data_IF_219470883529
#
_entry.id   IF_219470883529
#
_cell.length_a   1.000
_cell.length_b   1.000
_cell.length_c   1.000
_cell.angle_alpha   90.00
_cell.angle_beta   90.00
_cell.angle_gamma   90.00
#
_symmetry.space_group_name_H-M   'P 1'
#
loop_
_entity.id
_entity.type
_entity.pdbx_description
1 polymer ?
#
# COMPACT_ATOMS: atom_id res chain seq x y z
N UNK A 1 -10.65 -41.81 2.97
CA UNK A 1 -10.99 -40.48 1.80
C UNK A 1 -9.64 -39.89 1.30
N UNK A 2 -9.68 -40.44 -0.21
CA UNK A 2 -7.86 -40.11 -0.75
C UNK A 2 -8.35 -38.43 -0.94
N UNK A 3 -7.23 -38.52 -0.81
CA UNK A 3 -6.29 -36.65 -1.04
C UNK A 3 -6.42 -36.30 -2.55
N UNK A 4 -7.33 -34.90 -2.66
CA UNK A 4 -7.50 -34.98 -4.27
C UNK A 4 -6.00 -34.82 -4.74
N UNK A 5 -5.56 -35.30 -5.84
CA UNK A 5 -4.69 -35.23 -6.74
C UNK A 5 -4.19 -34.00 -6.91
N UNK A 6 -2.86 -33.39 -7.45
CA UNK A 6 -2.89 -31.92 -7.43
C UNK A 6 -2.99 -31.78 -8.97
N UNK A 7 -4.04 -30.71 -9.00
CA UNK A 7 -4.21 -30.46 -10.41
C UNK A 7 -3.16 -29.74 -11.29
N UNK A 8 -3.09 -30.18 -11.94
CA UNK A 8 -2.19 -29.75 -13.05
C UNK A 8 -2.33 -28.39 -13.04
N UNK A 9 -0.91 -27.79 -12.59
CA UNK A 9 -0.36 -26.11 -12.87
C UNK A 9 -0.80 -25.91 -14.31
N UNK A 10 -2.14 -24.88 -14.51
CA UNK A 10 -2.45 -24.33 -15.21
C UNK A 10 -1.31 -23.86 -16.28
N UNK A 11 -1.53 -23.97 -17.75
CA UNK A 11 -0.33 -23.77 -18.60
C UNK A 11 -0.59 -22.09 -18.78
N UNK A 12 0.58 -21.74 -18.14
CA UNK A 12 0.95 -19.99 -18.50
C UNK A 12 0.79 -19.05 -19.40
N UNK A 13 0.06 -18.03 -19.73
CA UNK A 13 -0.01 -17.46 -21.06
C UNK A 13 1.34 -17.13 -21.84
N UNK A 14 1.11 -17.44 -23.16
CA UNK A 14 2.53 -17.61 -23.89
C UNK A 14 2.95 -16.28 -23.64
N UNK A 15 2.85 -15.52 -23.61
CA UNK A 15 3.66 -13.94 -23.28
C UNK A 15 4.32 -14.09 -22.36
N UNK A 16 4.49 -15.46 -21.43
CA UNK A 16 5.80 -15.88 -20.32
C UNK A 16 6.63 -16.57 -20.58
N UNK A 17 6.42 -17.15 -21.91
CA UNK A 17 7.18 -18.21 -22.90
C UNK A 17 8.28 -17.87 -23.44
N UNK A 18 7.91 -16.54 -23.87
CA UNK A 18 9.11 -15.98 -25.11
C UNK A 18 10.07 -14.50 -24.47
N UNK A 19 11.67 -14.46 -24.44
CA UNK A 19 12.69 -13.56 -24.10
C UNK A 19 12.27 -12.10 -25.22
N UNK A 20 12.28 -11.42 -24.36
CA UNK A 20 12.62 -9.60 -24.31
C UNK A 20 11.37 -9.35 -25.49
N UNK A 21 10.67 -8.54 -25.06
CA UNK A 21 9.42 -7.48 -25.23
C UNK A 21 10.61 -6.22 -25.84
N UNK A 22 10.58 -6.09 -26.80
CA UNK A 22 11.47 -4.46 -27.35
C UNK A 22 10.63 -3.46 -26.76
N UNK A 23 11.04 -2.98 -25.67
CA UNK A 23 10.31 -1.43 -25.48
C UNK A 23 11.09 -0.52 -26.28
N UNK A 24 9.30 0.30 -26.46
CA UNK A 24 8.97 1.66 -27.11
C UNK A 24 10.16 2.48 -27.22
N UNK A 25 10.84 3.14 -27.89
CA UNK A 25 11.84 4.19 -27.98
C UNK A 25 10.35 5.69 -27.37
N UNK A 26 10.82 6.22 -26.30
CA UNK A 26 10.06 7.19 -25.85
C UNK A 26 11.40 8.57 -25.77
N UNK A 27 10.88 9.52 -25.97
CA UNK A 27 11.56 11.19 -26.53
C UNK A 27 13.10 10.80 -26.19
N UNK A 28 14.27 10.99 -27.32
CA UNK A 28 15.54 10.83 -26.98
C UNK A 28 16.06 12.05 -25.99
N UNK A 29 16.99 12.07 -24.91
CA UNK A 29 17.71 12.71 -24.48
C UNK A 29 18.97 12.47 -24.92
N UNK A 30 19.68 13.24 -25.09
CA UNK A 30 21.11 14.05 -25.72
C UNK A 30 22.50 12.64 -25.26
N UNK A 31 22.75 12.14 -26.23
CA UNK A 31 23.56 11.05 -26.14
C UNK A 31 25.25 11.63 -25.53
N UNK A 32 25.33 12.78 -25.56
CA UNK A 32 27.09 12.94 -25.36
C UNK A 32 26.47 13.65 -23.68
N UNK A 33 25.65 13.09 -22.73
CA UNK A 33 25.77 13.59 -21.69
C UNK A 33 26.32 12.35 -20.40
N UNK A 34 27.15 12.84 -19.30
CA UNK A 34 27.98 12.29 -18.35
C UNK A 34 27.18 11.18 -18.42
N UNK A 35 27.88 10.09 -17.79
CA UNK A 35 26.32 9.11 -16.76
C UNK A 35 26.40 9.91 -15.42
N UNK A 36 25.35 9.44 -14.95
CA UNK A 36 24.83 10.05 -13.57
C UNK A 36 25.37 9.30 -12.12
N UNK A 37 25.97 7.96 -12.62
CA UNK A 37 26.51 6.88 -11.58
C UNK A 37 27.91 6.77 -12.49
N UNK A 38 28.86 6.36 -11.33
CA UNK A 38 29.90 5.51 -11.64
C UNK A 38 30.22 4.41 -11.68
N UNK A 39 29.50 3.58 -10.81
CA UNK A 39 29.26 2.22 -10.68
C UNK A 39 28.31 1.41 -10.91
N UNK A 40 28.22 0.89 -12.15
CA UNK A 40 27.17 0.59 -13.12
C UNK A 40 27.18 -1.49 -12.19
N UNK A 41 27.50 -1.97 -11.42
CA UNK A 41 27.37 -2.80 -11.28
C UNK A 41 26.24 -3.42 -10.61
N UNK A 42 25.90 -4.98 -10.87
CA UNK A 42 25.23 -5.34 -10.22
C UNK A 42 24.95 -5.29 -8.54
N UNK A 43 26.59 -5.56 -7.89
CA UNK A 43 26.62 -5.31 -6.83
C UNK A 43 26.76 -4.20 -6.44
N UNK A 44 26.56 -2.83 -6.65
CA UNK A 44 26.57 -1.59 -6.57
C UNK A 44 24.82 -1.60 -5.89
N UNK A 45 24.00 -2.20 -7.10
CA UNK A 45 22.68 -2.40 -7.17
C UNK A 45 22.18 -2.83 -5.42
N UNK A 46 22.75 -4.27 -5.51
CA UNK A 46 22.41 -4.84 -4.75
C UNK A 46 23.24 -4.88 -3.44
N UNK A 47 23.62 -4.07 -3.13
CA UNK A 47 24.58 -3.59 -1.77
C UNK A 47 23.61 -2.06 -1.34
N UNK A 48 23.27 -1.10 -2.27
CA UNK A 48 22.55 -0.14 -2.14
C UNK A 48 21.00 -0.91 -1.88
N UNK A 49 20.69 -1.77 -2.57
CA UNK A 49 19.37 -2.13 -2.01
C UNK A 49 18.72 -3.50 -0.75
N UNK A 50 19.72 -4.23 -0.44
CA UNK A 50 19.56 -4.71 0.67
C UNK A 50 20.92 -4.65 1.91
N UNK A 51 22.19 -3.88 1.43
CA UNK A 51 22.82 -3.50 2.19
C UNK A 51 23.67 -5.07 3.14
N UNK A 52 23.21 -4.79 4.62
CA UNK A 52 23.57 -5.72 5.69
C UNK A 52 22.69 -6.79 5.36
N UNK A 53 21.49 -6.98 4.79
CA UNK A 53 20.64 -8.24 4.74
C UNK A 53 20.81 -8.74 3.42
N UNK A 54 21.83 -8.44 2.75
CA UNK A 54 22.74 -9.64 1.90
C UNK A 54 23.59 -10.09 1.97
N UNK A 55 24.34 -9.76 2.99
CA UNK A 55 24.96 -11.39 3.43
C UNK A 55 24.68 -12.19 4.41
N UNK A 56 23.15 -12.03 4.69
CA UNK A 56 22.07 -12.10 6.06
C UNK A 56 23.08 -12.60 7.30
N UNK A 57 24.10 -11.56 7.80
CA UNK A 57 24.96 -11.73 8.45
C UNK A 57 24.57 -10.70 9.96
N UNK A 58 23.51 -9.52 9.34
CA UNK A 58 22.98 -8.69 10.29
C UNK A 58 21.43 -8.71 9.95
N UNK A 59 21.14 -9.18 10.33
CA UNK A 59 19.20 -9.10 10.34
C UNK A 59 18.56 -8.81 11.29
N UNK A 60 19.35 -7.16 12.22
CA UNK A 60 19.05 -6.98 13.29
C UNK A 60 17.64 -6.31 13.11
N UNK A 61 16.57 -6.02 13.90
CA UNK A 61 15.89 -4.74 13.84
C UNK A 61 15.95 -3.70 12.96
N UNK A 62 17.09 -3.13 13.16
CA UNK A 62 17.32 -1.74 12.49
C UNK A 62 17.60 -1.82 11.42
N UNK A 63 18.39 -2.97 10.33
CA UNK A 63 19.17 -3.11 9.43
C UNK A 63 17.64 -3.08 8.22
N UNK A 64 16.89 -4.26 9.14
CA UNK A 64 15.08 -4.11 8.29
C UNK A 64 14.58 -3.29 8.26
N UNK A 65 14.59 -1.96 8.97
CA UNK A 65 14.07 -0.95 9.22
C UNK A 65 14.87 0.25 7.96
N UNK A 66 15.98 -0.34 8.06
CA UNK A 66 16.47 0.18 6.78
C UNK A 66 16.54 0.07 5.36
N UNK A 67 16.67 -1.19 5.64
CA UNK A 67 15.64 -1.93 4.18
C UNK A 67 14.41 -1.64 3.78
N UNK A 68 13.83 -1.48 5.27
CA UNK A 68 12.40 -0.84 4.22
C UNK A 68 11.69 0.34 4.06
N UNK A 69 13.06 1.62 4.48
CA UNK A 69 12.99 2.60 3.91
C UNK A 69 13.24 3.05 2.03
N UNK A 70 14.68 1.87 2.31
CA UNK A 70 14.91 2.13 1.04
C UNK A 70 14.45 1.30 -0.41
N UNK A 71 13.26 0.07 0.46
CA UNK A 71 12.19 -0.70 -0.49
C UNK A 71 11.33 0.39 -0.43
N UNK A 72 10.69 1.63 0.08
CA UNK A 72 10.08 1.95 0.36
C UNK A 72 8.46 1.13 0.75
N UNK A 73 8.52 0.50 1.74
CA UNK A 73 7.64 -0.40 2.45
C UNK A 73 7.24 0.30 3.81
N UNK A 74 6.24 0.42 4.08
CA UNK A 74 5.37 0.64 5.48
C UNK A 74 5.48 2.19 5.61
N UNK A 75 4.83 2.47 7.00
CA UNK A 75 4.79 3.79 7.11
C UNK A 75 6.10 4.97 7.25
N UNK A 76 7.46 4.55 7.43
CA UNK A 76 8.31 5.66 7.01
C UNK A 76 8.70 5.56 5.61
N UNK A 77 7.94 5.21 4.47
CA UNK A 77 8.17 5.27 2.78
C UNK A 77 8.15 6.50 2.08
N UNK A 78 8.63 7.70 3.36
CA UNK A 78 8.34 9.36 3.11
C UNK A 78 9.16 10.45 4.10
N UNK A 79 9.99 9.40 4.50
CA UNK A 79 10.75 10.60 5.79
C UNK A 79 11.73 11.08 5.37
N UNK A 80 12.82 11.99 5.56
CA UNK A 80 13.99 13.08 4.61
C UNK A 80 15.00 11.89 4.21
N UNK A 81 14.80 10.78 4.95
CA UNK A 81 15.72 9.43 4.43
C UNK A 81 15.27 9.08 3.09
N UNK A 82 14.15 8.70 2.92
CA UNK A 82 13.24 8.12 1.55
C UNK A 82 13.82 9.55 0.63
N UNK A 83 14.18 10.48 0.70
CA UNK A 83 14.61 11.05 -0.53
C UNK A 83 15.83 11.10 -0.85
N UNK A 84 16.39 10.53 -0.22
CA UNK A 84 17.96 10.24 -0.72
C UNK A 84 18.10 9.01 -1.21
N UNK A 85 16.95 7.75 -0.88
CA UNK A 85 16.96 6.24 -1.27
C UNK A 85 16.18 7.07 -3.19
N UNK A 86 15.44 8.23 -3.07
CA UNK A 86 14.54 8.61 -4.28
C UNK A 86 15.62 8.33 -5.43
N UNK A 87 16.87 9.54 -4.64
CA UNK A 87 17.54 10.29 -5.78
C UNK A 87 18.78 9.00 -6.07
N UNK A 88 19.12 7.87 -5.50
CA UNK A 88 19.88 6.64 -6.00
C UNK A 88 19.16 6.09 -6.77
N UNK A 89 17.95 5.46 -6.66
CA UNK A 89 17.05 5.36 -7.69
C UNK A 89 16.75 5.93 -9.02
N UNK A 90 17.02 6.76 -8.94
CA UNK A 90 16.56 7.62 -9.98
C UNK A 90 17.76 7.79 -10.92
N UNK A 91 18.85 7.87 -10.25
CA UNK A 91 19.96 7.44 -11.36
C UNK A 91 20.03 6.50 -12.39
N UNK A 92 19.67 5.32 -11.78
CA UNK A 92 19.81 3.92 -12.17
C UNK A 92 18.42 3.98 -13.55
N UNK A 93 17.46 4.45 -12.82
CA UNK A 93 16.29 4.41 -13.88
C UNK A 93 16.78 5.53 -14.94
N UNK A 94 16.70 6.75 -14.76
CA UNK A 94 16.92 8.10 -15.51
C UNK A 94 18.63 7.40 -16.53
N UNK A 95 19.47 6.69 -16.13
CA UNK A 95 20.56 6.22 -16.71
C UNK A 95 19.62 4.88 -17.62
N UNK A 96 19.30 3.62 -17.14
CA UNK A 96 18.58 3.12 -18.20
C UNK A 96 18.26 3.75 -19.54
N UNK A 97 16.89 4.58 -19.15
CA UNK A 97 16.11 5.27 -19.90
C UNK A 97 16.42 5.77 -20.93
N UNK A 98 18.09 6.38 -20.97
CA UNK A 98 18.74 7.39 -21.63
C UNK A 98 19.59 5.94 -22.54
N UNK A 99 20.03 5.31 -22.05
CA UNK A 99 21.01 4.44 -22.85
C UNK A 99 19.89 3.71 -23.38
N UNK A 100 18.90 2.97 -23.03
CA UNK A 100 18.00 1.87 -23.66
C UNK A 100 17.98 0.44 -22.50
N UNK A 101 17.25 -0.31 -22.41
CA UNK A 101 17.33 -1.53 -22.09
C UNK A 101 18.50 -2.32 -22.40
N UNK A 102 18.53 -2.45 -23.68
CA UNK A 102 19.45 -3.64 -24.26
C UNK A 102 21.09 -3.24 -24.03
N UNK A 103 21.52 -2.17 -24.20
CA UNK A 103 22.49 -1.21 -23.61
C UNK A 103 22.93 -1.36 -22.27
N UNK A 104 22.65 -0.61 -21.45
CA UNK A 104 21.92 -0.75 -20.03
C UNK A 104 22.32 -2.10 -19.42
N UNK A 105 22.45 -3.04 -19.72
CA UNK A 105 22.69 -4.47 -19.15
C UNK A 105 23.24 -5.57 -20.39
N UNK A 106 24.01 -4.55 -21.39
CA UNK A 106 24.82 -5.29 -22.16
C UNK A 106 25.93 -6.14 -21.71
N UNK A 107 26.32 -5.63 -20.48
CA UNK A 107 27.83 -6.56 -19.95
C UNK A 107 27.28 -7.60 -19.34
N UNK A 108 28.04 -8.98 -19.79
CA UNK A 108 27.90 -10.27 -19.17
C UNK A 108 27.81 -10.08 -18.04
N UNK A 109 28.70 -9.35 -17.03
CA UNK A 109 28.26 -9.45 -15.36
C UNK A 109 26.80 -9.29 -14.99
N UNK A 110 25.72 -8.74 -16.18
CA UNK A 110 24.39 -8.90 -15.80
C UNK A 110 23.18 -10.34 -16.16
N UNK A 111 24.12 -10.96 -16.65
CA UNK A 111 23.84 -12.55 -16.83
C UNK A 111 24.12 -13.73 -16.03
N UNK A 112 25.15 -12.90 -14.48
CA UNK A 112 25.05 -13.94 -13.35
C UNK A 112 23.97 -14.03 -12.54
N UNK A 113 23.84 -14.78 -11.84
CA UNK A 113 22.71 -15.00 -10.97
C UNK A 113 22.73 -13.61 -9.93
N UNK A 114 23.76 -12.81 -9.20
CA UNK A 114 23.72 -11.57 -8.74
C UNK A 114 22.87 -10.54 -9.82
N UNK A 115 23.95 -10.59 -11.22
CA UNK A 115 23.48 -9.79 -12.01
C UNK A 115 21.84 -9.58 -12.28
N UNK A 116 21.37 -11.13 -12.46
CA UNK A 116 20.06 -11.37 -12.93
C UNK A 116 18.95 -10.64 -12.03
N UNK A 117 19.31 -10.86 -10.68
CA UNK A 117 18.65 -10.10 -9.05
C UNK A 117 18.26 -8.90 -9.09
N UNK A 118 19.56 -8.69 -9.36
CA UNK A 118 20.42 -6.75 -9.72
C UNK A 118 18.88 -5.93 -10.75
N UNK A 119 19.11 -6.43 -11.98
CA UNK A 119 18.44 -6.46 -13.07
C UNK A 119 16.87 -6.64 -12.78
N UNK A 120 16.40 -7.29 -12.32
CA UNK A 120 15.11 -7.99 -11.66
C UNK A 120 14.88 -6.68 -10.47
N UNK A 121 15.67 -6.15 -9.74
CA UNK A 121 15.53 -5.09 -9.23
C UNK A 121 15.38 -3.56 -9.47
N UNK A 122 15.91 -3.53 -10.81
CA UNK A 122 16.50 -2.14 -11.49
C UNK A 122 15.37 -1.79 -12.46
N UNK A 123 14.40 -3.17 -12.80
CA UNK A 123 13.44 -3.18 -13.63
C UNK A 123 11.93 -2.92 -12.85
N UNK A 124 12.26 -3.78 -11.79
CA UNK A 124 10.46 -4.08 -11.40
C UNK A 124 10.07 -2.81 -10.04
N UNK A 125 11.53 -2.63 -9.03
CA UNK A 125 11.29 -2.13 -7.90
C UNK A 125 11.46 -0.47 -8.24
N UNK A 126 12.98 -0.16 -8.72
CA UNK A 126 13.12 1.55 -8.45
C UNK A 126 11.83 2.08 -9.41
N UNK A 127 11.69 1.61 -10.93
CA UNK A 127 10.64 2.60 -11.51
C UNK A 127 9.20 2.77 -10.72
N UNK A 128 8.46 1.90 -9.60
CA UNK A 128 7.62 1.72 -8.68
C UNK A 128 7.88 3.61 -7.53
N UNK A 129 9.33 3.35 -7.44
CA UNK A 129 9.82 4.76 -6.75
C UNK A 129 9.22 5.73 -7.21
N UNK A 130 9.98 6.10 -8.34
CA UNK A 130 11.28 6.79 -9.39
C UNK A 130 9.89 7.53 -10.04
N UNK A 131 9.29 6.79 -10.88
CA UNK A 131 8.12 7.11 -12.09
C UNK A 131 6.38 7.17 -11.31
N UNK A 132 6.43 7.51 -9.88
CA UNK A 132 5.16 6.63 -8.97
C UNK A 132 4.37 7.41 -9.90
N UNK A 133 3.00 6.93 -10.05
CA UNK A 133 2.49 7.43 -10.36
C UNK A 133 1.76 7.78 -12.06
N UNK A 134 2.88 7.30 -12.28
CA UNK A 134 3.03 7.25 -14.28
C UNK A 134 2.65 5.51 -14.51
N UNK A 135 2.57 5.42 -16.05
CA UNK A 135 2.82 4.59 -16.63
C UNK A 135 4.22 3.79 -16.43
N UNK A 136 5.04 4.63 -16.87
CA UNK A 136 6.68 4.02 -16.52
C UNK A 136 6.55 3.42 -14.88
N UNK A 137 6.01 3.61 -14.22
CA UNK A 137 5.95 2.50 -12.74
C UNK A 137 6.03 1.22 -13.00
N UNK A 138 5.03 0.94 -14.19
CA UNK A 138 4.39 -0.34 -14.58
C UNK A 138 5.36 -1.27 -15.90
N UNK A 139 5.83 -0.34 -16.59
CA UNK A 139 6.45 -0.13 -18.16
C UNK A 139 6.79 -2.10 -18.27
N UNK A 140 7.54 -2.37 -16.98
CA UNK A 140 8.36 -3.08 -16.62
C UNK A 140 7.95 -4.79 -16.23
N UNK A 141 6.62 -4.41 -15.86
CA UNK A 141 5.53 -5.73 -14.88
C UNK A 141 5.58 -6.85 -16.09
N UNK A 142 5.27 -7.15 -17.12
CA UNK A 142 5.20 -8.13 -17.92
C UNK A 142 6.37 -8.74 -17.73
N UNK A 143 7.43 -8.22 -18.39
CA UNK A 143 8.87 -9.10 -18.56
C UNK A 143 9.73 -8.93 -17.25
N UNK A 144 9.44 -8.39 -16.10
CA UNK A 144 9.71 -9.02 -14.99
C UNK A 144 8.76 -10.31 -14.33
N UNK A 145 7.95 -9.93 -14.41
CA UNK A 145 7.04 -11.43 -14.20
C UNK A 145 7.34 -12.67 -15.42
N UNK A 146 7.59 -12.38 -15.86
CA UNK A 146 8.01 -13.48 -16.79
C UNK A 146 9.30 -14.03 -16.43
N UNK A 147 10.33 -13.04 -16.27
CA UNK A 147 11.62 -13.79 -15.68
C UNK A 147 11.27 -13.87 -14.19
N UNK A 148 10.52 -13.52 -13.44
CA UNK A 148 10.01 -14.50 -12.15
C UNK A 148 9.60 -16.04 -12.20
N UNK A 149 8.81 -15.93 -13.10
CA UNK A 149 7.79 -17.38 -13.68
C UNK A 149 9.10 -18.18 -14.33
N UNK A 150 9.79 -18.10 -15.01
CA UNK A 150 10.98 -18.69 -15.53
C UNK A 150 12.39 -18.97 -14.28
N UNK A 151 12.52 -18.48 -13.35
CA UNK A 151 12.93 -19.32 -12.45
C UNK A 151 12.27 -19.47 -11.42
N UNK A 152 11.21 -19.40 -11.41
CA UNK A 152 10.74 -20.67 -10.18
C UNK A 152 10.28 -21.95 -11.02
N UNK A 153 10.33 -21.94 -12.46
CA UNK A 153 10.26 -23.43 -13.38
C UNK A 153 11.23 -24.18 -13.44
N UNK A 154 12.29 -23.53 -13.25
CA UNK A 154 13.98 -23.79 -13.09
C UNK A 154 14.34 -24.78 -12.10
N UNK A 155 13.75 -24.54 -10.92
CA UNK A 155 13.29 -25.36 -10.37
C UNK A 155 14.54 -25.34 -9.27
N UNK A 156 15.74 -24.56 -9.32
CA UNK A 156 17.22 -25.09 -9.29
C UNK A 156 18.00 -23.70 -8.78
N UNK A 157 17.50 -22.47 -9.29
CA UNK A 157 18.68 -21.14 -9.36
C UNK A 157 18.36 -20.24 -8.38
N UNK A 158 16.82 -20.93 -7.38
CA UNK A 158 16.12 -20.22 -5.88
C UNK A 158 17.15 -20.55 -5.29
N UNK A 159 17.98 -21.70 -5.44
CA UNK A 159 18.73 -22.59 -3.81
C UNK A 159 19.85 -21.35 -3.42
N UNK A 160 20.72 -20.40 -4.54
CA UNK A 160 21.96 -19.94 -4.07
C UNK A 160 21.63 -18.68 -3.22
N UNK A 161 20.35 -18.37 -3.66
CA UNK A 161 19.89 -16.82 -3.02
C UNK A 161 19.44 -17.23 -1.60
N UNK A 162 19.66 -16.27 -0.64
CA UNK A 162 19.49 -16.16 0.53
C UNK A 162 18.01 -15.70 0.86
N UNK A 163 17.58 -15.77 2.31
CA UNK A 163 15.85 -15.43 2.07
C UNK A 163 14.86 -14.29 1.53
N UNK A 164 16.27 -13.06 1.94
CA UNK A 164 15.41 -11.76 1.82
C UNK A 164 15.71 -12.14 -0.19
N UNK A 165 16.73 -12.62 -0.79
CA UNK A 165 16.74 -11.88 -2.19
C UNK A 165 15.50 -13.21 -2.89
N UNK A 166 15.38 -14.13 -2.30
CA UNK A 166 14.03 -14.59 -2.73
C UNK A 166 12.89 -14.20 -2.56
N UNK A 167 12.45 -13.43 -1.49
CA UNK A 167 11.63 -12.54 -0.96
C UNK A 167 11.13 -11.74 -3.00
N UNK A 168 13.09 -11.02 -3.05
CA UNK A 168 12.41 -9.84 -4.46
C UNK A 168 12.44 -10.52 -5.62
N UNK A 169 12.76 -12.03 -5.66
CA UNK A 169 12.44 -12.59 -6.74
C UNK A 169 10.69 -13.38 -7.11
N UNK A 170 10.49 -13.23 -6.47
CA UNK A 170 8.86 -13.43 -6.23
C UNK A 170 7.97 -12.24 -6.39
N UNK A 171 8.40 -11.15 -5.76
CA UNK A 171 7.56 -9.89 -5.27
C UNK A 171 6.85 -9.65 -6.91
N UNK A 172 7.63 -9.70 -8.28
CA UNK A 172 7.47 -9.47 -9.77
C UNK A 172 5.60 -10.28 -9.74
N UNK A 173 5.59 -11.13 -9.17
CA UNK A 173 4.71 -12.39 -9.52
C UNK A 173 3.71 -11.59 -8.86
N UNK A 174 3.85 -11.19 -8.15
CA UNK A 174 2.59 -10.37 -7.28
C UNK A 174 2.21 -8.95 -7.97
N UNK A 175 2.77 -8.41 -8.21
CA UNK A 175 2.89 -7.15 -9.40
C UNK A 175 2.02 -7.53 -10.95
N UNK A 176 1.94 -9.04 -11.07
CA UNK A 176 1.44 -8.85 -12.70
C UNK A 176 0.04 -9.16 -12.42
N UNK A 177 -1.05 -8.70 -13.22
CA UNK A 177 -2.39 -8.50 -13.77
C UNK A 177 -2.84 -9.49 -14.69
N UNK A 178 -2.33 -10.79 -13.94
CA UNK A 178 -2.53 -12.07 -13.79
C UNK A 178 -3.16 -12.94 -13.53
N UNK A 179 -4.02 -13.53 -13.43
CA UNK A 179 -4.61 -14.52 -12.31
C UNK A 179 -3.67 -16.35 -11.90
N UNK A 180 -3.06 -16.53 -13.19
CA UNK A 180 -2.21 -18.03 -12.94
C UNK A 180 -1.26 -17.71 -12.73
N UNK A 181 -0.85 -16.14 -12.83
CA UNK A 181 0.76 -15.88 -12.11
C UNK A 181 0.38 -15.49 -11.08
N UNK A 182 -0.34 -15.01 -10.21
CA UNK A 182 -1.12 -14.58 -8.76
C UNK A 182 -0.82 -15.96 -7.97
N UNK A 183 -1.54 -17.41 -8.84
CA UNK A 183 -1.78 -18.29 -8.14
C UNK A 183 -0.23 -18.76 -7.68
N UNK A 184 0.87 -18.81 -8.89
CA UNK A 184 2.47 -19.17 -8.47
C UNK A 184 2.96 -18.09 -7.42
N UNK A 185 2.16 -16.69 -7.61
CA UNK A 185 2.64 -16.07 -6.15
C UNK A 185 2.56 -17.07 -4.81
N UNK A 186 1.40 -16.67 -4.80
CA UNK A 186 0.51 -17.26 -3.63
C UNK A 186 1.03 -19.07 -3.19
N UNK A 187 1.68 -19.63 -4.22
CA UNK A 187 2.72 -21.08 -4.07
C UNK A 187 4.10 -20.23 -3.38
N UNK A 188 4.65 -19.56 -4.24
CA UNK A 188 6.08 -19.13 -3.55
C UNK A 188 6.26 -18.28 -2.40
N UNK A 189 5.27 -17.43 -2.32
CA UNK A 189 5.57 -16.95 -0.81
C UNK A 189 4.69 -17.75 0.22
N UNK A 190 3.66 -18.68 0.06
CA UNK A 190 4.06 -19.83 0.96
C UNK A 190 4.83 -20.86 1.62
N UNK A 191 6.13 -20.87 0.02
CA UNK A 191 6.98 -21.89 0.75
C UNK A 191 7.73 -20.73 0.84
N UNK A 192 8.16 -19.59 0.63
CA UNK A 192 9.30 -18.51 1.08
C UNK A 192 9.14 -18.39 2.72
N UNK A 193 7.70 -18.25 2.97
CA UNK A 193 7.47 -18.13 4.34
C UNK A 193 7.46 -19.38 5.13
N UNK A 194 7.21 -20.25 4.67
CA UNK A 194 7.67 -21.78 5.69
C UNK A 194 9.13 -21.65 5.60
N UNK A 195 9.82 -21.57 4.68
CA UNK A 195 11.32 -21.12 4.96
C UNK A 195 12.20 -20.45 5.64
N UNK A 196 11.62 -19.12 5.89
CA UNK A 196 11.76 -18.08 6.68
C UNK A 196 11.81 -18.38 8.23
N UNK A 197 10.77 -19.34 8.92
CA UNK A 197 10.52 -19.39 9.62
C UNK A 197 11.10 -20.55 9.81
N UNK A 198 11.28 -21.55 9.00
CA UNK A 198 12.59 -23.00 9.45
C UNK A 198 13.60 -22.91 9.32
N UNK A 199 14.29 -21.80 8.81
CA UNK A 199 15.98 -21.53 8.79
C UNK A 199 15.75 -20.88 10.07
N UNK A 200 15.31 -20.06 10.49
CA UNK A 200 14.89 -18.68 12.00
C UNK A 200 15.67 -20.04 13.19
N UNK A 201 16.74 -19.12 13.86
CA UNK A 201 17.00 -19.74 15.23
C UNK A 201 15.67 -19.21 15.94
N UNK A 202 15.55 -20.18 16.86
CA UNK A 202 14.38 -20.16 17.99
C UNK A 202 13.50 -18.80 17.95
N UNK A 203 14.61 -17.98 18.63
CA UNK A 203 14.07 -16.73 19.53
C UNK A 203 13.62 -15.79 18.12
N UNK A 204 13.74 -16.03 16.84
CA UNK A 204 13.15 -15.51 16.04
C UNK A 204 12.18 -16.19 15.38
N UNK A 205 12.00 -17.52 15.33
CA UNK A 205 10.84 -18.16 14.75
C UNK A 205 9.21 -17.44 14.69
N UNK A 206 8.58 -16.77 16.34
CA UNK A 206 7.80 -15.86 15.78
C UNK A 206 7.63 -14.56 15.31
N UNK A 207 8.51 -13.73 15.32
CA UNK A 207 9.26 -12.61 14.44
C UNK A 207 8.98 -13.53 12.99
N UNK A 208 9.37 -13.96 12.82
CA UNK A 208 9.47 -14.15 11.36
C UNK A 208 8.34 -14.68 11.05
N UNK A 209 7.57 -15.55 11.64
CA UNK A 209 6.20 -16.28 11.73
C UNK A 209 4.95 -14.65 11.22
N UNK A 210 4.76 -13.49 12.25
CA UNK A 210 4.69 -12.41 11.79
C UNK A 210 4.59 -11.66 10.72
N UNK A 211 6.36 -11.75 10.14
CA UNK A 211 6.30 -10.98 9.02
C UNK A 211 5.93 -12.27 7.52
N UNK A 212 6.27 -13.12 8.17
CA UNK A 212 5.68 -14.14 6.60
C UNK A 212 4.38 -14.09 6.72
N UNK A 213 3.31 -14.49 7.50
CA UNK A 213 2.02 -13.74 7.92
C UNK A 213 1.39 -12.48 6.78
N UNK A 214 2.32 -11.45 7.49
CA UNK A 214 1.96 -9.75 7.06
C UNK A 214 2.05 -9.94 5.52
N UNK A 215 3.34 -10.79 5.17
CA UNK A 215 3.82 -11.05 3.57
C UNK A 215 2.64 -11.59 2.79
N UNK A 216 2.03 -12.77 3.23
CA UNK A 216 0.76 -13.65 2.49
C UNK A 216 0.03 -13.15 2.52
N UNK A 217 -0.47 -12.29 3.70
CA UNK A 217 -1.63 -11.34 3.48
C UNK A 217 -1.72 -9.92 2.53
N UNK A 218 -0.35 -9.36 2.31
CA UNK A 218 -0.27 -9.09 1.14
C UNK A 218 -0.46 -9.63 -0.29
N UNK A 219 0.00 -10.75 -0.43
CA UNK A 219 -0.16 -11.21 -1.88
C UNK A 219 -1.67 -11.80 -1.74
N UNK A 220 -2.19 -11.94 -0.58
CA UNK A 220 -3.86 -12.35 -1.43
C UNK A 220 -4.49 -11.20 -1.28
N UNK A 221 -4.14 -10.32 -0.56
CA UNK A 221 -4.88 -9.04 -1.02
C UNK A 221 -4.62 -8.33 -2.39
N UNK A 222 -3.29 -8.91 -2.94
CA UNK A 222 -3.54 -8.59 -4.54
C UNK A 222 -4.07 -9.65 -5.69
N UNK A 223 -3.85 -10.82 -5.02
CA UNK A 223 -4.47 -11.42 -5.35
C UNK A 223 -6.23 -11.13 -5.69
N UNK A 224 -6.53 -10.69 -5.18
CA UNK A 224 -8.02 -10.22 -4.21
C UNK A 224 -8.54 -9.44 -5.35
N UNK A 225 -7.95 -8.91 -5.42
CA UNK A 225 -7.99 -7.47 -6.64
C UNK A 225 -7.98 -8.27 -7.81
N UNK A 226 -7.41 -8.86 -8.29
CA UNK A 226 -7.28 -9.83 -9.59
C UNK A 226 -8.58 -10.19 -9.77
N UNK A 227 -9.20 -11.14 -8.58
CA UNK A 227 -10.14 -12.27 -8.78
C UNK A 227 -11.26 -11.23 -8.65
N UNK A 228 -11.48 -9.83 -8.19
CA UNK A 228 -12.65 -9.04 -8.17
C UNK A 228 -12.96 -8.16 -9.18
N UNK A 229 -11.58 -7.79 -9.71
CA UNK A 229 -11.45 -6.46 -11.23
C UNK A 229 -11.11 -7.40 -12.29
N UNK A 230 -10.40 -8.07 -12.16
CA UNK A 230 -9.25 -8.61 -12.94
C UNK A 230 -7.66 -7.93 -13.65
N UNK A 231 -7.72 -6.88 -12.54
CA UNK A 231 -6.78 -6.13 -12.61
C UNK A 231 -6.94 -5.22 -11.41
N UNK A 232 -5.45 -4.08 -11.72
CA UNK A 232 -5.45 -3.26 -10.30
C UNK A 232 -6.17 -2.03 -10.45
N UNK A 233 -7.57 -1.82 -9.82
CA UNK A 233 -7.85 -0.95 -10.33
C UNK A 233 -7.17 0.89 -9.79
N UNK A 234 -6.37 0.67 -9.17
CA UNK A 234 -5.32 1.84 -8.90
C UNK A 234 -4.18 2.22 -9.82
N UNK A 235 -4.18 1.27 -10.56
CA UNK A 235 -3.18 1.46 -11.73
C UNK A 235 -4.25 2.21 -12.76
N UNK A 236 -5.34 2.36 -12.97
CA UNK A 236 -6.01 2.94 -14.38
C UNK A 236 -6.04 4.09 -14.64
N UNK A 237 -5.91 4.92 -13.53
CA UNK A 237 -5.74 6.83 -14.13
C UNK A 237 -3.95 6.54 -14.90
N UNK A 238 -3.21 5.82 -14.48
CA UNK A 238 -1.45 5.85 -14.56
C UNK A 238 -1.53 5.20 -16.20
N UNK A 239 -2.33 4.18 -16.43
CA UNK A 239 -2.48 3.45 -17.23
C UNK A 239 -3.25 4.02 -18.19
N UNK A 240 -4.07 5.10 -18.11
CA UNK A 240 -5.05 5.68 -19.34
C UNK A 240 -6.68 4.50 -19.08
N UNK A 241 -6.79 3.81 -18.45
CA UNK A 241 -8.18 2.64 -18.07
C UNK A 241 -9.01 3.78 -17.49
N UNK A 242 -10.27 3.85 -18.37
CA UNK A 242 -11.34 4.10 -17.51
C UNK A 242 -11.64 3.36 -16.04
N UNK A 243 -12.18 3.44 -14.99
CA UNK A 243 -12.90 2.89 -13.91
C UNK A 243 -14.05 2.14 -14.21
N UNK A 244 -14.33 0.99 -13.53
CA UNK A 244 -15.55 0.08 -14.00
C UNK A 244 -16.10 -0.69 -12.86
N UNK A 245 -17.14 -1.11 -13.07
CA UNK A 245 -17.89 -1.24 -11.81
C UNK A 245 -17.83 -1.11 -10.42
N UNK A 246 -17.31 -2.00 -9.62
CA UNK A 246 -17.44 -1.78 -8.32
C UNK A 246 -15.69 -1.26 -8.17
N UNK A 247 -15.09 -0.64 -9.23
CA UNK A 247 -13.71 -0.31 -8.80
C UNK A 247 -13.85 1.28 -8.17
N UNK A 248 -14.37 2.17 -8.46
CA UNK A 248 -14.55 3.20 -7.50
C UNK A 248 -15.09 3.51 -5.99
N UNK A 249 -15.98 2.19 -5.97
CA UNK A 249 -15.82 2.03 -4.57
C UNK A 249 -14.90 1.33 -3.54
N UNK A 250 -14.59 0.59 -4.40
CA UNK A 250 -12.83 0.04 -4.09
C UNK A 250 -11.88 1.27 -3.66
N UNK A 251 -11.13 2.02 -4.66
CA UNK A 251 -10.66 3.12 -4.59
C UNK A 251 -11.12 4.28 -3.61
N UNK A 252 -12.22 4.12 -3.21
CA UNK A 252 -12.84 5.07 -2.00
C UNK A 252 -12.76 4.20 -0.96
N UNK A 253 -12.64 3.06 -0.62
CA UNK A 253 -12.44 2.20 0.87
C UNK A 253 -11.34 2.33 1.28
N UNK A 254 -11.30 3.24 2.40
CA UNK A 254 -10.23 3.47 3.62
C UNK A 254 -9.67 2.12 4.04
N UNK A 255 -10.05 1.06 3.92
CA UNK A 255 -9.63 -0.30 4.93
C UNK A 255 -9.32 -1.14 3.31
N UNK A 256 -8.92 -0.58 1.98
CA UNK A 256 -8.54 -1.49 1.08
C UNK A 256 -6.68 -1.69 1.69
N UNK A 257 -6.06 -2.50 0.85
CA UNK A 257 -4.69 -2.68 0.97
C UNK A 257 -3.81 -1.64 1.08
N UNK A 258 -2.74 -1.42 1.90
CA UNK A 258 -1.96 -0.53 1.83
C UNK A 258 -1.44 0.25 0.77
N UNK A 259 -0.90 -1.03 -0.29
CA UNK A 259 -0.14 -1.45 -1.58
C UNK A 259 -0.91 -0.70 -2.51
N UNK A 260 -2.52 -0.59 -2.37
CA UNK A 260 -3.55 -0.24 -3.23
C UNK A 260 -3.71 1.32 -3.61
N UNK A 261 -2.84 2.00 -2.45
CA UNK A 261 -3.10 3.49 -2.07
C UNK A 261 -2.40 4.51 -3.34
N UNK A 262 -2.46 4.59 -4.64
CA UNK A 262 -2.66 5.43 -5.45
C UNK A 262 -3.24 7.18 -5.10
N UNK A 263 -4.46 6.66 -4.62
CA UNK A 263 -5.26 8.31 -3.79
C UNK A 263 -5.35 7.72 -2.42
N UNK A 264 -5.39 8.98 -2.02
CA UNK A 264 -5.36 8.82 -0.33
C UNK A 264 -6.68 8.30 -0.16
N UNK A 265 -6.85 7.61 1.28
CA UNK A 265 -7.95 6.89 1.74
C UNK A 265 -8.98 7.69 1.77
N UNK A 266 -10.37 7.59 1.77
CA UNK A 266 -11.51 8.27 1.82
C UNK A 266 -11.31 9.30 2.78
N UNK A 267 -11.83 10.32 3.05
CA UNK A 267 -11.49 11.37 4.49
C UNK A 267 -12.73 10.62 5.11
N UNK A 268 -13.65 10.90 4.95
CA UNK A 268 -14.65 10.48 6.07
C UNK A 268 -14.40 9.24 6.79
N UNK A 269 -13.75 8.61 6.76
CA UNK A 269 -12.63 7.38 7.52
C UNK A 269 -12.02 8.35 9.28
N UNK A 270 -11.47 9.12 8.55
CA UNK A 270 -10.81 9.60 9.31
C UNK A 270 -12.00 10.41 10.60
N UNK A 271 -12.60 11.35 9.62
CA UNK A 271 -13.55 12.07 10.21
C UNK A 271 -14.29 11.71 11.23
N UNK A 272 -14.79 10.65 10.36
CA UNK A 272 -15.86 9.93 11.49
C UNK A 272 -15.13 9.06 12.62
N UNK A 273 -14.08 8.74 12.43
CA UNK A 273 -13.07 8.34 13.69
C UNK A 273 -12.73 9.17 14.72
N UNK A 274 -12.72 10.62 13.91
CA UNK A 274 -12.21 11.65 14.66
C UNK A 274 -13.64 12.68 15.29
N UNK A 275 -14.34 12.47 15.13
CA UNK A 275 -15.68 11.99 15.64
C UNK A 275 -16.48 11.56 17.01
N UNK A 276 -15.61 10.37 16.51
CA UNK A 276 -15.91 9.18 17.84
C UNK A 276 -15.36 9.23 19.04
N UNK A 277 -13.86 9.70 18.85
CA UNK A 277 -12.77 10.20 19.00
C UNK A 277 -13.36 11.71 20.17
N UNK A 278 -13.87 12.86 20.10
CA UNK A 278 -14.49 13.71 20.24
C UNK A 278 -15.93 13.52 21.02
N UNK A 279 -16.45 12.24 20.94
CA UNK A 279 -17.46 11.84 21.86
C UNK A 279 -17.10 11.02 23.65
N UNK A 280 -16.06 10.76 23.50
CA UNK A 280 -15.16 10.04 24.92
C UNK A 280 -13.81 10.65 24.74
N UNK A 281 -13.22 11.32 26.01
CA UNK A 281 -12.39 11.42 26.23
C UNK A 281 -11.36 10.68 26.50
N UNK A 282 -9.91 10.10 25.47
CA UNK A 282 -9.26 9.35 25.59
C UNK A 282 -9.34 7.79 24.92
N UNK A 283 -9.91 7.94 24.23
CA UNK A 283 -9.64 6.06 23.32
C UNK A 283 -8.05 5.86 23.24
N UNK A 284 -7.40 5.61 23.73
CA UNK A 284 -6.04 4.93 23.87
C UNK A 284 -5.88 3.88 23.72
N UNK A 285 -6.90 3.10 22.80
CA UNK A 285 -6.77 1.58 22.72
C UNK A 285 -7.09 1.45 21.07
N UNK A 286 -7.24 2.00 19.83
CA UNK A 286 -8.01 1.82 18.62
C UNK A 286 -9.28 0.89 18.78
N UNK A 287 -10.06 1.17 20.36
CA UNK A 287 -11.31 0.31 20.27
C UNK A 287 -12.45 1.41 20.86
N UNK A 288 -13.46 1.37 19.74
CA UNK A 288 -14.83 2.46 20.02
C UNK A 288 -15.71 1.56 21.12
N UNK A 289 -15.84 2.25 22.27
CA UNK A 289 -17.13 2.08 23.08
C UNK A 289 -18.32 1.97 23.00
N UNK A 290 -19.06 1.04 23.28
CA UNK A 290 -20.51 1.21 22.86
C UNK A 290 -21.06 2.75 23.12
N UNK A 291 -20.55 3.15 24.02
CA UNK A 291 -21.14 4.56 24.74
C UNK A 291 -20.70 5.97 23.67
N UNK A 292 -19.20 5.61 23.47
CA UNK A 292 -18.74 6.81 21.78
C UNK A 292 -19.75 6.74 20.54
N UNK A 293 -20.04 5.53 20.21
CA UNK A 293 -20.85 5.48 19.09
C UNK A 293 -22.48 6.02 19.42
N UNK A 294 -23.20 5.47 20.47
CA UNK A 294 -24.30 5.78 21.38
C UNK A 294 -24.50 7.31 21.26
N UNK A 295 -23.59 8.05 21.43
CA UNK A 295 -22.82 9.19 22.03
C UNK A 295 -22.94 10.42 20.42
N UNK A 296 -22.27 9.59 19.29
CA UNK A 296 -22.47 10.04 17.81
C UNK A 296 -23.41 10.11 17.29
N UNK A 297 -24.64 9.23 17.50
CA UNK A 297 -25.55 8.58 17.04
C UNK A 297 -26.68 9.50 17.36
N UNK A 298 -26.33 10.08 18.80
CA UNK A 298 -27.50 11.05 19.57
C UNK A 298 -27.09 12.14 18.95
N UNK A 299 -25.52 12.83 18.84
CA UNK A 299 -25.50 13.99 18.23
C UNK A 299 -25.78 14.06 17.06
N UNK A 300 -26.20 13.14 16.00
CA UNK A 300 -26.73 12.98 14.79
C UNK A 300 -28.22 13.34 14.80
N UNK A 301 -28.83 13.07 15.94
CA UNK A 301 -30.40 13.11 16.11
C UNK A 301 -30.62 11.42 15.53
N UNK A 302 -29.85 10.72 15.69
CA UNK A 302 -30.26 9.38 15.53
C UNK A 302 -30.18 8.71 16.82
N UNK A 303 -31.17 7.46 16.90
CA UNK A 303 -31.62 6.55 18.57
C UNK A 303 -30.84 5.50 18.34
N UNK A 304 -29.75 5.52 18.86
CA UNK A 304 -28.79 4.13 19.75
C UNK A 304 -29.71 2.88 19.45
N UNK A 305 -31.24 3.17 20.15
CA UNK A 305 -31.67 1.81 20.39
C UNK A 305 -32.80 1.65 19.58
N UNK A 306 -32.75 2.18 18.17
CA UNK A 306 -33.12 1.66 16.70
C UNK A 306 -32.86 0.16 16.63
N UNK A 307 -33.44 -0.84 16.25
CA UNK A 307 -33.46 -2.04 16.06
C UNK A 307 -32.54 -2.14 14.58
N UNK A 308 -32.53 -0.96 13.75
CA UNK A 308 -31.22 -0.76 12.07
C UNK A 308 -30.36 -0.11 12.57
N UNK A 309 -30.26 0.24 13.77
CA UNK A 309 -28.71 1.04 14.25
C UNK A 309 -27.31 0.08 14.19
N UNK A 310 -26.52 1.11 13.92
CA UNK A 310 -24.96 0.46 14.05
C UNK A 310 -24.68 -0.27 14.96
N UNK A 311 -25.08 -0.04 16.17
CA UNK A 311 -25.16 -0.46 17.60
C UNK A 311 -25.01 -2.16 18.09
N UNK A 312 -25.66 -2.79 16.17
CA UNK A 312 -26.04 -3.92 16.15
C UNK A 312 -24.36 -4.84 16.40
N UNK A 313 -23.16 -4.04 15.89
CA UNK A 313 -21.99 -4.52 15.83
C UNK A 313 -21.07 -4.76 17.28
N UNK A 314 -21.65 -4.56 18.10
CA UNK A 314 -21.19 -4.63 19.44
C UNK A 314 -21.47 -6.05 19.61
N UNK A 315 -22.93 -6.78 19.64
CA UNK A 315 -23.19 -7.85 20.11
C UNK A 315 -22.49 -8.94 18.73
N UNK A 316 -22.46 -8.73 17.20
CA UNK A 316 -21.83 -9.20 17.10
C UNK A 316 -20.10 -9.67 17.23
N UNK A 317 -19.40 -8.43 17.98
CA UNK A 317 -18.56 -9.10 18.11
C UNK A 317 -18.35 -9.52 19.88
N UNK A 318 -19.52 -9.45 20.35
CA UNK A 318 -19.50 -10.15 21.63
C UNK A 318 -18.63 -9.44 22.97
N UNK A 319 -18.74 -7.71 22.34
CA UNK A 319 -18.04 -7.00 23.26
C UNK A 319 -18.22 -5.72 23.01
N UNK A 320 -18.21 -4.64 24.43
CA UNK A 320 -18.85 -3.56 24.42
C UNK A 320 -17.94 -2.24 23.78
N UNK A 321 -16.23 -3.04 23.11
CA UNK A 321 -16.11 -2.21 22.66
C UNK A 321 -14.95 -2.67 21.30
N UNK A 322 -15.33 -2.46 19.98
CA UNK A 322 -14.81 -2.76 18.56
C UNK A 322 -13.35 -1.76 17.89
N UNK A 323 -13.30 -2.97 17.20
CA UNK A 323 -11.78 -2.05 16.95
C UNK A 323 -12.55 -0.77 15.71
N UNK A 324 -12.21 0.17 15.70
CA UNK A 324 -13.15 1.45 14.36
C UNK A 324 -12.85 0.99 13.54
N UNK A 325 -11.62 0.11 12.20
CA UNK A 325 -11.85 -0.86 11.30
C UNK A 325 -13.43 -1.59 11.35
N UNK A 326 -13.35 -2.59 12.52
CA UNK A 326 -15.06 -3.30 12.47
C UNK A 326 -16.40 -2.46 11.75
N UNK A 327 -16.09 -1.59 12.65
CA UNK A 327 -16.97 -0.95 12.85
C UNK A 327 -17.34 0.21 11.74
N UNK A 328 -16.32 0.68 11.31
CA UNK A 328 -16.48 1.07 10.01
C UNK A 328 -16.73 -0.20 9.13
N UNK A 329 -16.64 -0.77 8.74
CA UNK A 329 -17.08 -2.08 7.63
C UNK A 329 -18.49 -2.46 8.24
N UNK A 330 -18.88 -2.28 9.49
CA UNK A 330 -20.32 -2.00 9.48
C UNK A 330 -20.85 -1.33 8.96
N UNK A 331 -20.45 0.02 9.51
CA UNK A 331 -21.64 1.22 8.70
C UNK A 331 -21.37 1.32 7.31
N UNK A 332 -20.44 0.50 6.34
CA UNK A 332 -20.32 0.43 4.84
C UNK A 332 -21.69 -0.98 4.53
N UNK A 333 -22.03 -1.45 4.83
CA UNK A 333 -23.30 -2.34 4.78
C UNK A 333 -24.46 -1.63 4.21
N UNK A 334 -25.28 -2.21 3.45
CA UNK A 334 -26.00 -1.53 2.87
C UNK A 334 -27.14 -1.04 3.62
N UNK A 335 -27.52 -1.70 4.82
CA UNK A 335 -28.47 -1.52 5.60
C UNK A 335 -28.19 -0.59 6.52
N UNK A 336 -26.88 -0.02 6.57
CA UNK A 336 -26.42 1.14 7.38
C UNK A 336 -26.23 2.10 6.59
N UNK A 337 -26.69 2.24 5.35
CA UNK A 337 -25.81 3.65 4.54
C UNK A 337 -26.94 4.75 4.45
N UNK A 338 -28.17 4.56 4.79
CA UNK A 338 -28.68 5.66 5.92
C UNK A 338 -28.08 6.91 7.11
N UNK A 339 -28.10 5.33 8.06
CA UNK A 339 -27.07 6.33 9.10
C UNK A 339 -26.16 6.77 8.85
N UNK A 340 -24.81 6.10 8.33
CA UNK A 340 -23.68 6.60 7.33
C UNK A 340 -23.84 7.86 6.71
N UNK A 341 -24.56 8.05 5.90
CA UNK A 341 -25.35 9.47 4.92
C UNK A 341 -25.35 10.76 6.23
N UNK A 342 -26.34 10.56 7.21
CA UNK A 342 -26.54 11.35 7.99
C UNK A 342 -25.27 11.53 8.65
N UNK A 343 -24.45 10.30 9.38
CA UNK A 343 -22.71 10.55 10.30
C UNK A 343 -21.86 11.50 9.17
N UNK A 344 -21.97 11.35 7.96
CA UNK A 344 -21.49 11.92 7.21
C UNK A 344 -21.81 13.74 7.08
N UNK A 345 -22.84 13.70 7.23
CA UNK A 345 -23.35 15.05 6.75
C UNK A 345 -23.74 16.23 8.14
N UNK A 346 -23.25 15.21 9.20
CA UNK A 346 -23.26 16.00 10.53
C UNK A 346 -22.29 17.23 10.65
N UNK A 347 -22.76 18.36 11.40
CA UNK A 347 -21.81 19.13 11.29
C UNK A 347 -20.18 18.91 11.85
N UNK A 348 -19.63 18.38 13.01
CA UNK A 348 -18.84 18.03 13.05
C UNK A 348 -17.99 17.18 12.17
N UNK A 349 -18.13 15.67 11.94
CA UNK A 349 -17.82 15.38 10.89
C UNK A 349 -17.26 15.68 9.92
N UNK A 350 -18.77 16.08 9.10
CA UNK A 350 -18.36 17.35 7.87
C UNK A 350 -17.22 18.23 8.14
N UNK A 351 -17.11 19.20 8.94
CA UNK A 351 -15.96 20.31 9.05
C UNK A 351 -14.70 19.11 9.36
N UNK A 352 -14.39 17.66 9.77
CA UNK A 352 -13.14 17.02 9.84
C UNK A 352 -13.05 16.45 8.78
N UNK A 353 -13.78 16.62 7.72
CA UNK A 353 -13.89 15.78 6.26
C UNK A 353 -13.40 16.89 5.53
N UNK A 354 -13.72 17.85 5.42
CA UNK A 354 -13.19 18.86 4.69
C UNK A 354 -11.41 19.31 5.25
N UNK A 355 -11.38 19.34 6.53
CA UNK A 355 -9.84 19.34 6.63
C UNK A 355 -8.88 18.28 6.27
N UNK A 356 -9.41 17.62 6.41
CA UNK A 356 -8.96 15.93 6.12
C UNK A 356 -8.30 16.24 4.38
N UNK A 357 -9.57 16.26 3.96
CA UNK A 357 -9.67 17.06 2.46
C UNK A 357 -8.59 17.64 1.94
N UNK A 358 -8.18 18.86 2.44
CA UNK A 358 -7.36 19.95 2.62
C UNK A 358 -5.72 19.45 2.67
N UNK A 359 -5.47 18.42 4.05
CA UNK A 359 -4.77 17.95 4.17
C UNK A 359 -4.09 16.97 2.95
N UNK A 360 -4.88 16.03 2.79
CA UNK A 360 -4.68 15.06 1.80
C UNK A 360 -4.25 16.04 0.10
N UNK A 361 -4.94 16.96 -0.10
CA UNK A 361 -4.64 17.59 -1.40
C UNK A 361 -3.40 18.88 -1.48
N UNK A 362 -2.31 18.95 0.06
CA UNK A 362 -1.07 19.97 0.12
C UNK A 362 -1.26 20.92 -0.51
N UNK A 363 -2.48 21.80 -0.09
CA UNK A 363 -2.66 22.84 -0.26
C UNK A 363 -2.85 23.43 0.99
N UNK A 364 -2.06 24.36 1.35
CA UNK A 364 -2.18 25.58 2.98
C UNK A 364 -3.89 26.11 2.34
N UNK A 365 -4.94 26.28 3.05
CA UNK A 365 -5.83 27.15 3.15
C UNK A 365 -6.52 27.58 2.20
N UNK A 366 -6.36 26.97 0.93
CA UNK A 366 -6.79 27.46 -0.58
C UNK A 366 -7.68 27.01 -1.38
N UNK A 367 -8.40 25.89 -1.26
CA UNK A 367 -9.13 25.26 -2.21
C UNK A 367 -10.91 25.85 -2.23
N UNK A 368 -11.19 25.61 -3.31
CA UNK A 368 -12.32 26.48 -3.49
C UNK A 368 -13.47 25.09 -3.69
N UNK A 369 -14.55 25.18 -3.17
CA UNK A 369 -15.61 24.06 -2.93
C UNK A 369 -15.28 22.98 -4.13
N UNK A 370 -15.14 23.47 -5.20
CA UNK A 370 -15.18 22.71 -6.90
C UNK A 370 -13.76 21.61 -6.79
N UNK A 371 -12.80 22.47 -6.00
CA UNK A 371 -11.31 21.54 -5.37
C UNK A 371 -11.42 20.30 -4.21
N UNK A 372 -12.72 20.44 -3.70
CA UNK A 372 -12.65 20.16 -2.60
C UNK A 372 -13.12 18.59 -2.91
N UNK A 373 -13.32 18.05 -4.23
CA UNK A 373 -14.09 17.13 -4.58
C UNK A 373 -13.71 15.68 -4.56
N UNK A 374 -13.89 14.70 -3.81
CA UNK A 374 -13.36 13.36 -3.80
C UNK A 374 -14.30 12.33 -4.07
N UNK A 375 -13.67 11.02 -4.83
CA UNK A 375 -12.55 11.05 -4.94
C UNK A 375 -12.04 12.48 -5.89
N UNK A 376 -10.50 12.77 -5.64
CA UNK A 376 -10.15 13.59 -6.48
C UNK A 376 -10.23 13.14 -8.37
N UNK A 377 -10.47 14.64 -9.34
CA UNK A 377 -11.06 13.92 -10.49
C UNK A 377 -10.12 13.58 -11.31
N UNK A 378 -8.52 13.41 -11.51
CA UNK A 378 -7.61 13.02 -12.19
C UNK A 378 -6.46 13.28 -11.61
N UNK A 379 -5.68 12.97 -11.78
CA UNK A 379 -3.92 12.80 -11.76
C UNK A 379 -3.18 14.04 -12.09
N UNK A 380 -4.02 14.94 -12.57
CA UNK A 380 -3.41 16.60 -12.52
C UNK A 380 -2.51 16.80 -11.74
N UNK A 381 -2.60 16.80 -10.52
CA UNK A 381 -2.06 17.09 -9.72
C UNK A 381 -1.69 15.39 -9.08
N UNK A 382 -0.87 14.89 -9.31
CA UNK A 382 0.40 13.61 -8.63
C UNK A 382 0.32 14.31 -7.21
N UNK A 383 -0.84 14.14 -6.36
CA UNK A 383 -1.02 14.66 -4.98
C UNK A 383 0.24 13.79 -4.15
N UNK A 384 1.42 14.35 -3.91
CA UNK A 384 2.57 13.64 -3.98
C UNK A 384 2.03 12.83 -2.25
N UNK A 385 1.69 11.81 -2.37
CA UNK A 385 0.89 10.99 -1.06
C UNK A 385 1.11 10.79 0.43
N UNK A 386 2.55 11.79 0.53
CA UNK A 386 2.78 12.40 2.09
C UNK A 386 1.68 12.49 2.27
N UNK A 387 0.65 11.67 2.75
CA UNK A 387 -0.14 11.84 4.07
C UNK A 387 0.48 12.22 4.92
N UNK A 388 0.60 14.03 5.62
CA UNK A 388 1.60 14.04 6.62
C UNK A 388 0.64 13.50 8.32
N UNK A 389 1.28 12.40 8.36
CA UNK A 389 1.04 11.02 9.25
C UNK A 389 0.53 12.20 10.86
N UNK A 390 1.56 13.16 11.20
CA UNK A 390 1.69 13.62 12.34
C UNK A 390 0.32 14.72 11.95
N UNK A 391 -0.10 15.50 10.67
CA UNK A 391 -0.66 16.83 11.14
C UNK A 391 -2.00 15.71 10.93
N UNK A 392 -2.38 14.90 10.35
CA UNK A 392 -3.62 13.97 10.26
C UNK A 392 -3.70 13.40 11.55
N UNK A 393 -2.77 12.68 12.28
CA UNK A 393 -3.02 12.20 13.86
C UNK A 393 -3.34 13.16 14.50
N UNK A 394 -2.73 14.74 14.73
CA UNK A 394 -3.09 15.81 15.43
C UNK A 394 -4.55 16.05 15.17
N UNK A 395 -5.04 16.04 13.90
CA UNK A 395 -6.24 16.76 13.69
C UNK A 395 -7.59 15.64 13.81
N UNK A 396 -7.23 14.24 13.92
CA UNK A 396 -8.07 12.85 14.21
C UNK A 396 -8.43 13.38 15.82
N UNK A 397 -6.78 12.77 16.48
CA UNK A 397 -7.34 12.85 17.91
C UNK A 397 -7.21 14.37 18.36
N UNK A 398 -7.27 15.88 18.07
CA UNK A 398 -8.05 17.09 18.14
C UNK A 398 -6.77 17.82 18.73
N UNK A 399 -5.39 17.59 18.21
CA UNK A 399 -4.54 18.49 18.54
C UNK A 399 -4.04 19.43 17.49
N UNK A 400 -5.07 19.91 16.78
CA UNK A 400 -5.11 21.32 15.43
C UNK A 400 -4.12 21.90 16.02
N UNK A 401 -3.01 23.18 15.18
CA UNK A 401 -2.28 23.95 15.61
C UNK A 401 -2.95 24.89 16.05
N UNK A 402 -2.84 25.70 17.19
CA UNK A 402 -2.92 26.47 18.55
C UNK A 402 -3.74 27.45 17.68
N UNK A 403 -4.44 27.93 17.60
CA UNK A 403 -5.06 29.50 17.32
C UNK A 403 -6.64 29.54 16.39
N UNK A 404 -7.54 28.80 16.57
CA UNK A 404 -8.68 29.62 16.46
C UNK A 404 -9.93 29.51 16.93
N UNK A 405 -10.56 30.14 18.26
CA UNK A 405 -11.53 30.36 18.84
C UNK A 405 -12.11 29.17 19.17
N UNK A 406 -12.44 28.95 20.84
CA UNK A 406 -13.21 28.77 21.58
C UNK A 406 -14.44 29.49 21.74
N UNK A 407 -15.21 28.87 20.62
CA UNK A 407 -16.72 29.90 20.17
C UNK A 407 -17.52 28.65 19.50
N UNK A 408 -18.51 28.36 20.51
CA UNK A 408 -19.88 27.69 19.85
C UNK A 408 -19.63 25.89 20.11
N UNK A 409 -19.16 25.96 21.09
CA UNK A 409 -19.74 24.19 21.54
C UNK A 409 -21.35 24.25 22.61
N UNK A 410 -22.19 23.71 22.31
CA UNK A 410 -23.32 23.99 23.21
C UNK A 410 -23.28 23.30 24.56
N UNK A 411 -22.67 23.88 25.43
CA UNK A 411 -22.77 23.50 27.09
C UNK A 411 -24.44 22.65 27.14
N UNK A 412 -23.60 21.25 27.19
CA UNK A 412 -24.58 20.36 28.23
C UNK A 412 -24.41 20.55 29.44
N UNK A 413 -25.97 20.92 29.82
CA UNK A 413 -26.51 21.36 30.97
C UNK A 413 -26.13 20.22 31.84
N UNK A 414 -25.02 20.14 33.08
CA UNK A 414 -25.55 19.43 34.03
C UNK A 414 -26.77 20.09 35.04
N UNK A 415 -27.33 18.59 35.26
CA UNK A 415 -28.41 18.84 35.79
C UNK A 415 -27.80 18.40 37.55
N UNK A 416 -27.56 19.17 38.75
CA UNK A 416 -27.53 19.36 39.80
C UNK A 416 -28.95 19.11 40.83
N UNK A 417 -28.72 18.22 41.11
CA UNK A 417 -30.03 16.81 41.76
C UNK A 417 -29.54 16.39 42.42
N UNK A 418 -29.88 17.01 44.53
CA UNK A 418 -29.57 16.87 45.56
C UNK A 418 -29.78 15.25 45.82
#
# INVERSE_FOLDING_TARGET
MGFPSPRRCARLPSQYETPFLRSRPVQSVNPDEKPAITERTPEAVLDFWLGPLRTAADTSRKNWQEGMLRWRMGPFARSAEDQHALRAQRKWCEQMHREGTDRFFRDPVWNTPTGWLAKLIVLDQFPRSVYRGTALAYANDAVTAAMAVQACKAGRDIAQYNIVERFWIYVPLAHAEDLTVQELSMERFGRWSADLIAEAPPERRRTNQFVGWSIIKGVIEHSEALLLFGRFPHRNAAMQRPHRGGEPRYLADAMRPLWSFTQPPNPDYFALLGALLRMEDGLDTNRITREALAGLLRAAGLSPEDPASPMGVFDLAGSDAVSWPLLYRHLLLPEQARTLDILREMPLAAGLTASVKRLFLKNGASLSAEELVWPPRSARHSVEPAIDVAALNALVHGDGPSGAAAGDFPEARRTDGA
#
